data_IF_660406798772
#
_entry.id   IF_660406798772
#
_cell.length_a   1.000
_cell.length_b   1.000
_cell.length_c   1.000
_cell.angle_alpha   90.00
_cell.angle_beta   90.00
_cell.angle_gamma   90.00
#
_symmetry.space_group_name_H-M   'P 1'
#
loop_
_entity.id
_entity.type
_entity.pdbx_description
1 polymer ?
2 non-polymer ?
3 non-polymer ?
4 water ?
#
# COMPACT_ATOMS: atom_id res chain seq x y z
N UNK A 1 7.47 -3.26 12.94
CA UNK A 1 7.76 -2.29 11.88
C UNK A 1 7.26 -2.79 10.56
N UNK A 2 6.91 -1.84 9.71
CA UNK A 2 6.64 -2.15 8.29
C UNK A 2 7.92 -2.52 7.54
N UNK A 3 7.99 -3.78 7.10
CA UNK A 3 9.19 -4.38 6.52
C UNK A 3 9.21 -4.29 4.98
N UNK A 4 10.41 -4.45 4.43
CA UNK A 4 10.53 -4.59 2.99
C UNK A 4 9.79 -5.81 2.44
N UNK A 5 9.69 -6.90 3.19
CA UNK A 5 8.94 -8.04 2.64
C UNK A 5 7.47 -7.69 2.54
N UNK A 6 6.94 -7.01 3.54
CA UNK A 6 5.56 -6.57 3.44
C UNK A 6 5.38 -5.65 2.24
N UNK A 7 6.25 -4.67 2.10
CA UNK A 7 6.14 -3.71 1.01
C UNK A 7 6.22 -4.42 -0.31
N UNK A 8 7.15 -5.38 -0.47
CA UNK A 8 7.28 -6.05 -1.76
C UNK A 8 6.01 -6.80 -2.14
N UNK A 9 5.37 -7.46 -1.16
CA UNK A 9 4.18 -8.22 -1.48
C UNK A 9 2.99 -7.33 -1.76
N UNK A 10 2.92 -6.14 -1.13
CA UNK A 10 1.90 -5.20 -1.52
C UNK A 10 2.15 -4.74 -2.94
N UNK A 11 3.41 -4.49 -3.27
CA UNK A 11 3.73 -4.07 -4.62
C UNK A 11 3.27 -5.11 -5.63
N UNK A 12 3.63 -6.37 -5.38
CA UNK A 12 3.27 -7.45 -6.29
C UNK A 12 1.76 -7.49 -6.53
N UNK A 13 0.94 -7.37 -5.47
CA UNK A 13 -0.51 -7.44 -5.64
C UNK A 13 -1.04 -6.22 -6.43
N UNK A 14 -0.39 -5.08 -6.31
CA UNK A 14 -0.86 -3.88 -7.01
C UNK A 14 -0.42 -3.81 -8.46
N UNK A 15 0.55 -4.61 -8.89
CA UNK A 15 1.06 -4.52 -10.25
C UNK A 15 2.54 -4.21 -10.36
N UNK A 16 3.10 -3.53 -9.37
CA UNK A 16 4.52 -3.33 -9.22
C UNK A 16 5.13 -2.72 -10.47
N UNK A 17 6.24 -3.27 -11.00
CA UNK A 17 7.01 -2.55 -12.00
C UNK A 17 6.21 -2.30 -13.27
N UNK A 18 5.17 -3.12 -13.52
CA UNK A 18 4.34 -2.97 -14.71
C UNK A 18 3.57 -1.66 -14.72
N UNK A 19 3.49 -0.98 -13.56
CA UNK A 19 2.71 0.24 -13.42
C UNK A 19 3.61 1.47 -13.25
N UNK A 20 4.92 1.31 -13.37
CA UNK A 20 5.80 2.47 -13.30
C UNK A 20 5.43 3.41 -14.45
N UNK A 21 5.24 4.70 -14.10
CA UNK A 21 4.93 5.67 -15.17
C UNK A 21 3.47 5.68 -15.64
N UNK A 22 2.59 4.95 -14.95
CA UNK A 22 1.24 4.78 -15.42
C UNK A 22 0.24 5.18 -14.35
N UNK A 23 -0.89 5.71 -14.79
CA UNK A 23 -2.06 5.93 -13.94
C UNK A 23 -3.26 5.36 -14.67
N UNK A 24 -4.28 5.10 -13.88
CA UNK A 24 -5.52 4.58 -14.44
C UNK A 24 -6.71 4.87 -13.52
N UNK A 25 -7.88 4.71 -14.10
CA UNK A 25 -9.13 4.95 -13.38
C UNK A 25 -10.00 3.71 -13.29
N UNK A 26 -9.53 2.56 -13.74
CA UNK A 26 -10.42 1.40 -13.84
C UNK A 26 -10.87 0.86 -12.49
N UNK A 27 -10.09 1.08 -11.44
CA UNK A 27 -10.52 0.68 -10.09
C UNK A 27 -11.69 1.53 -9.57
N UNK A 28 -11.97 2.69 -10.16
CA UNK A 28 -13.04 3.56 -9.68
C UNK A 28 -12.60 4.95 -9.24
N UNK A 29 -11.31 5.18 -9.04
CA UNK A 29 -10.78 6.52 -8.96
C UNK A 29 -9.34 6.44 -9.45
N UNK A 30 -8.75 7.60 -9.65
CA UNK A 30 -7.42 7.68 -10.19
C UNK A 30 -6.41 7.04 -9.24
N UNK A 31 -5.67 6.05 -9.75
CA UNK A 31 -4.62 5.38 -9.00
C UNK A 31 -3.39 5.33 -9.86
N UNK A 32 -2.21 5.56 -9.27
CA UNK A 32 -0.99 5.62 -10.08
C UNK A 32 0.12 4.75 -9.57
N UNK A 33 0.88 4.18 -10.51
CA UNK A 33 2.19 3.63 -10.21
C UNK A 33 2.18 2.26 -9.54
N UNK A 34 3.36 1.78 -9.17
CA UNK A 34 3.55 0.41 -8.69
C UNK A 34 2.73 0.08 -7.47
N UNK A 35 2.30 1.06 -6.65
CA UNK A 35 1.49 0.76 -5.48
C UNK A 35 0.05 1.24 -5.64
N UNK A 36 -0.29 1.75 -6.83
CA UNK A 36 -1.63 2.16 -7.15
C UNK A 36 -2.18 3.15 -6.13
N UNK A 37 -1.36 4.15 -5.84
CA UNK A 37 -1.70 5.15 -4.84
C UNK A 37 -2.68 6.17 -5.41
N UNK A 38 -3.74 6.42 -4.64
CA UNK A 38 -4.70 7.46 -4.96
C UNK A 38 -4.31 8.79 -4.32
N UNK A 39 -4.87 9.87 -4.89
CA UNK A 39 -4.47 11.18 -4.41
C UNK A 39 -4.71 11.43 -2.93
N UNK A 40 -5.81 11.05 -2.33
CA UNK A 40 -5.97 11.25 -0.89
C UNK A 40 -4.94 10.50 -0.07
N UNK A 41 -4.46 9.35 -0.59
CA UNK A 41 -3.40 8.62 0.12
C UNK A 41 -2.08 9.40 0.05
N UNK A 42 -1.78 10.02 -1.10
CA UNK A 42 -0.58 10.83 -1.24
C UNK A 42 -0.66 12.08 -0.37
N UNK A 43 -1.85 12.68 -0.21
CA UNK A 43 -2.02 13.75 0.79
C UNK A 43 -1.75 13.21 2.18
N UNK A 44 -2.34 12.09 2.53
CA UNK A 44 -2.20 11.51 3.88
C UNK A 44 -0.79 11.05 4.19
N UNK A 45 0.00 10.70 3.18
CA UNK A 45 1.39 10.31 3.43
C UNK A 45 2.32 11.51 3.43
N UNK A 46 1.82 12.76 3.34
CA UNK A 46 2.67 13.91 3.49
C UNK A 46 3.12 14.57 2.19
N UNK A 47 2.46 14.28 1.08
CA UNK A 47 2.77 14.91 -0.19
C UNK A 47 4.26 14.90 -0.57
N UNK A 48 4.92 13.74 -0.55
CA UNK A 48 6.33 13.69 -0.97
C UNK A 48 6.47 13.96 -2.46
N UNK A 49 7.66 14.40 -2.85
CA UNK A 49 7.96 14.49 -4.27
C UNK A 49 7.46 15.77 -4.91
N UNK A 50 7.44 15.76 -6.23
CA UNK A 50 7.14 16.96 -7.02
C UNK A 50 5.69 17.24 -7.24
N UNK A 51 4.81 16.35 -6.79
CA UNK A 51 3.39 16.41 -7.06
C UNK A 51 2.84 15.01 -7.03
N UNK A 52 1.51 14.89 -7.09
CA UNK A 52 0.88 13.57 -6.95
C UNK A 52 1.32 12.62 -8.06
N UNK A 53 1.13 13.04 -9.31
CA UNK A 53 1.44 12.20 -10.47
C UNK A 53 2.95 11.91 -10.53
N UNK A 54 3.76 12.93 -10.27
CA UNK A 54 5.21 12.82 -10.30
C UNK A 54 5.73 11.81 -9.30
N UNK A 55 5.20 11.85 -8.06
CA UNK A 55 5.64 10.96 -7.01
C UNK A 55 5.13 9.55 -7.27
N UNK A 56 3.82 9.42 -7.49
CA UNK A 56 3.22 8.09 -7.41
C UNK A 56 3.43 7.29 -8.67
N UNK A 57 3.80 7.92 -9.77
CA UNK A 57 4.25 7.11 -10.92
C UNK A 57 5.61 6.47 -10.72
N UNK A 58 6.40 6.95 -9.78
CA UNK A 58 7.81 6.60 -9.59
C UNK A 58 7.89 5.59 -8.45
N UNK A 59 8.66 4.52 -8.63
CA UNK A 59 8.69 3.50 -7.58
C UNK A 59 9.32 4.03 -6.27
N UNK A 60 10.45 4.72 -6.34
CA UNK A 60 11.12 5.14 -5.10
C UNK A 60 10.28 6.14 -4.33
N UNK A 61 9.72 7.14 -5.01
CA UNK A 61 8.88 8.12 -4.31
C UNK A 61 7.63 7.44 -3.78
N UNK A 62 7.07 6.50 -4.54
CA UNK A 62 5.90 5.78 -4.03
C UNK A 62 6.23 5.04 -2.75
N UNK A 63 7.43 4.44 -2.67
CA UNK A 63 7.79 3.72 -1.45
C UNK A 63 8.01 4.67 -0.28
N UNK A 64 8.52 5.87 -0.54
CA UNK A 64 8.59 6.86 0.52
C UNK A 64 7.20 7.13 1.04
N UNK A 65 6.24 7.25 0.13
CA UNK A 65 4.86 7.52 0.56
C UNK A 65 4.27 6.36 1.35
N UNK A 66 4.40 5.14 0.85
CA UNK A 66 3.82 3.99 1.56
C UNK A 66 4.43 3.87 2.94
N UNK A 67 5.76 3.97 3.05
CA UNK A 67 6.38 3.85 4.36
C UNK A 67 5.86 4.90 5.33
N UNK A 68 5.71 6.14 4.86
CA UNK A 68 5.21 7.20 5.72
C UNK A 68 3.78 6.92 6.13
N UNK A 69 3.00 6.42 5.19
CA UNK A 69 1.60 6.13 5.49
C UNK A 69 1.48 5.06 6.55
N UNK A 70 2.30 4.01 6.44
CA UNK A 70 2.23 2.95 7.44
C UNK A 70 2.71 3.41 8.78
N UNK A 71 3.74 4.23 8.83
CA UNK A 71 4.20 4.74 10.11
C UNK A 71 3.11 5.60 10.72
N UNK A 72 2.43 6.41 9.90
CA UNK A 72 1.44 7.34 10.41
C UNK A 72 0.15 6.66 10.87
N UNK A 73 -0.35 5.67 10.10
CA UNK A 73 -1.66 5.10 10.34
C UNK A 73 -1.68 3.70 10.91
N UNK A 74 -0.57 2.99 10.98
CA UNK A 74 -0.61 1.62 11.43
C UNK A 74 -1.14 1.48 12.85
N UNK A 75 -0.48 2.07 13.83
CA UNK A 75 -0.97 2.02 15.19
C UNK A 75 -2.24 2.83 15.43
N UNK A 76 -2.54 3.78 14.56
CA UNK A 76 -3.85 4.39 14.62
C UNK A 76 -4.93 3.38 14.35
N UNK A 77 -4.77 2.59 13.29
CA UNK A 77 -5.82 1.66 12.91
C UNK A 77 -5.99 0.56 13.97
N UNK A 78 -4.88 0.09 14.52
CA UNK A 78 -4.94 -1.01 15.49
C UNK A 78 -5.33 -0.53 16.88
N UNK A 79 -5.41 0.78 17.08
CA UNK A 79 -5.77 1.30 18.39
C UNK A 79 -4.63 1.30 19.39
N UNK A 80 -3.40 1.12 18.94
CA UNK A 80 -2.23 1.14 19.79
C UNK A 80 -1.50 -0.17 19.82
N UNK A 81 -2.13 -1.27 19.43
CA UNK A 81 -1.43 -2.57 19.37
C UNK A 81 -0.33 -2.54 18.31
N UNK A 82 0.70 -3.33 18.51
CA UNK A 82 1.76 -3.41 17.51
C UNK A 82 1.17 -3.93 16.21
N UNK A 83 1.34 -3.24 15.08
CA UNK A 83 0.73 -3.72 13.83
C UNK A 83 1.56 -4.86 13.22
N UNK A 84 0.92 -5.62 12.38
CA UNK A 84 1.65 -6.63 11.60
C UNK A 84 1.47 -6.31 10.11
N UNK A 85 2.10 -7.11 9.26
CA UNK A 85 1.85 -6.92 7.83
C UNK A 85 0.38 -7.09 7.46
N UNK A 86 -0.36 -7.93 8.17
CA UNK A 86 -1.78 -7.98 7.89
C UNK A 86 -2.40 -6.60 8.02
N UNK A 87 -2.10 -5.90 9.12
CA UNK A 87 -2.67 -4.56 9.31
C UNK A 87 -2.15 -3.62 8.24
N UNK A 88 -0.84 -3.67 7.93
CA UNK A 88 -0.29 -2.71 6.96
C UNK A 88 -0.92 -2.91 5.58
N UNK A 89 -1.02 -4.18 5.14
CA UNK A 89 -1.65 -4.44 3.84
C UNK A 89 -3.12 -4.01 3.85
N UNK A 90 -3.86 -4.27 4.94
CA UNK A 90 -5.28 -3.90 4.94
C UNK A 90 -5.48 -2.38 4.98
N UNK A 91 -4.57 -1.62 5.59
CA UNK A 91 -4.77 -0.16 5.48
C UNK A 91 -4.25 0.38 4.17
N UNK A 92 -3.33 -0.32 3.50
CA UNK A 92 -2.98 0.12 2.15
C UNK A 92 -4.21 0.07 1.27
N UNK A 93 -4.97 -1.01 1.34
CA UNK A 93 -6.13 -1.21 0.48
C UNK A 93 -7.32 -0.42 0.99
N UNK A 94 -7.50 -0.33 2.31
CA UNK A 94 -8.78 0.17 2.80
C UNK A 94 -8.75 1.49 3.56
N UNK A 95 -7.60 2.08 3.74
CA UNK A 95 -7.55 3.37 4.36
C UNK A 95 -7.20 3.20 5.82
N UNK A 96 -7.24 4.30 6.55
CA UNK A 96 -6.76 4.28 7.94
C UNK A 96 -7.56 3.38 8.88
N UNK A 97 -8.78 2.99 8.51
CA UNK A 97 -9.57 2.05 9.29
C UNK A 97 -9.59 0.66 8.66
N UNK A 98 -8.79 0.46 7.62
CA UNK A 98 -8.87 -0.76 6.82
C UNK A 98 -8.53 -2.04 7.55
N UNK A 99 -7.68 -1.97 8.54
CA UNK A 99 -7.27 -3.18 9.28
C UNK A 99 -8.40 -3.80 10.07
N UNK A 100 -9.52 -3.06 10.24
CA UNK A 100 -10.70 -3.54 10.95
C UNK A 100 -11.87 -3.85 10.01
N UNK A 101 -11.72 -3.66 8.73
CA UNK A 101 -12.84 -3.77 7.82
C UNK A 101 -12.83 -5.14 7.16
N UNK A 102 -13.98 -5.80 7.17
CA UNK A 102 -14.07 -7.11 6.51
C UNK A 102 -13.75 -7.01 5.03
N UNK A 103 -13.97 -5.86 4.40
CA UNK A 103 -13.79 -5.73 2.98
C UNK A 103 -12.33 -5.81 2.56
N UNK A 104 -11.37 -5.74 3.50
CA UNK A 104 -9.95 -5.82 3.13
C UNK A 104 -9.33 -7.19 3.36
N UNK A 105 -10.10 -8.14 3.89
CA UNK A 105 -9.54 -9.46 4.17
C UNK A 105 -9.10 -10.14 2.88
N UNK A 106 -9.92 -10.08 1.83
CA UNK A 106 -9.52 -10.68 0.56
C UNK A 106 -8.18 -10.15 0.07
N UNK A 107 -7.95 -8.86 0.27
CA UNK A 107 -6.71 -8.24 -0.18
C UNK A 107 -5.53 -8.76 0.64
N UNK A 108 -5.71 -8.84 1.95
CA UNK A 108 -4.70 -9.48 2.79
C UNK A 108 -4.44 -10.90 2.34
N UNK A 109 -5.47 -11.67 1.99
CA UNK A 109 -5.20 -13.04 1.56
C UNK A 109 -4.31 -13.09 0.33
N UNK A 110 -4.41 -12.10 -0.57
CA UNK A 110 -3.54 -12.09 -1.73
C UNK A 110 -2.12 -11.74 -1.33
N UNK A 111 -1.96 -10.76 -0.44
CA UNK A 111 -0.62 -10.44 0.07
C UNK A 111 -0.01 -11.65 0.76
N UNK A 112 -0.80 -12.31 1.60
CA UNK A 112 -0.26 -13.43 2.33
C UNK A 112 0.15 -14.57 1.39
N UNK A 113 -0.54 -14.76 0.27
CA UNK A 113 -0.09 -15.79 -0.69
C UNK A 113 1.26 -15.42 -1.28
N UNK A 114 1.51 -14.13 -1.46
CA UNK A 114 2.83 -13.71 -1.90
C UNK A 114 3.86 -13.97 -0.82
N UNK A 115 3.53 -13.77 0.45
CA UNK A 115 4.49 -14.01 1.52
C UNK A 115 4.75 -15.50 1.68
N UNK A 116 3.84 -16.36 1.19
CA UNK A 116 3.99 -17.82 1.21
C UNK A 116 4.47 -18.42 -0.11
N UNK A 117 4.64 -17.60 -1.15
CA UNK A 117 5.12 -18.12 -2.42
C UNK A 117 4.11 -18.91 -3.20
N UNK A 118 2.82 -18.75 -2.88
CA UNK A 118 1.70 -19.37 -3.58
C UNK A 118 1.50 -18.64 -4.89
X LIG B 1 -5.13 1.81 -2.30
X LIG B 1 -3.97 2.57 -1.96
X LIG B 1 -4.58 0.59 -3.15
X LIG B 1 -4.25 0.98 -4.45
X LIG B 1 -5.80 -0.32 -3.24
X LIG B 1 -5.45 -1.67 -3.09
X LIG C 1 10.01 11.70 -7.67
X LIG C 1 9.56 11.25 -8.96
X LIG C 1 9.56 13.16 -7.49
X LIG C 1 8.17 13.36 -7.57
X LIG C 1 10.32 14.02 -8.55
X LIG C 1 10.23 15.40 -8.07
X LIG D 1 1.88 -10.42 9.45
X LIG E 1 -16.94 -7.61 3.21
#
# INVERSE_FOLDING_TARGET
QFTDSCLRCICKVEGCDSQIGKCGMDVGSLSCGPYQIKKPYWIDCGKPGGGYESCTKNKACSETCVRAYMKRYGTFCTGGRTPTCQDYARIHNGGPRGCKSSATVGYWNKVQKCLRGTHHHHHH
GOL C1 O1 C2 O2 C3 O3
GOL C1 O1 C2 O2 C3 O3
CL CL
CL CL
#
